data_IF_205441115164
#
_entry.id   IF_205441115164
#
_cell.length_a   1.000
_cell.length_b   1.000
_cell.length_c   1.000
_cell.angle_alpha   90.00
_cell.angle_beta   90.00
_cell.angle_gamma   90.00
#
_symmetry.space_group_name_H-M   'P 1'
#
loop_
_entity.id
_entity.type
_entity.pdbx_description
1 polymer ?
#
# COMPACT_ATOMS: atom_id res chain seq x y z
N UNK A 1 -47.17 -1.04 3.70
CA UNK A 1 -45.68 -2.16 3.27
C UNK A 1 -44.56 -0.97 2.84
N UNK A 2 -43.93 -0.99 3.50
CA UNK A 2 -42.63 -0.21 3.24
C UNK A 2 -41.34 -0.60 3.46
N UNK A 3 -41.03 -0.01 1.65
CA UNK A 3 -39.59 -0.60 1.44
C UNK A 3 -38.78 -0.48 2.33
N UNK A 4 -38.02 -1.69 2.12
CA UNK A 4 -36.42 -1.67 3.49
C UNK A 4 -35.73 -0.80 3.04
N UNK A 5 -35.38 0.03 4.17
CA UNK A 5 -34.23 0.79 4.47
C UNK A 5 -32.79 0.90 3.85
N UNK A 6 -32.78 1.03 2.31
CA UNK A 6 -31.09 0.31 2.04
C UNK A 6 -29.97 0.97 3.21
N UNK A 7 -29.16 -0.32 3.70
CA UNK A 7 -28.06 -0.20 4.72
C UNK A 7 -26.92 0.63 3.51
N UNK A 8 -26.89 1.85 3.72
CA UNK A 8 -26.01 2.38 3.53
C UNK A 8 -24.46 2.20 4.24
N UNK A 9 -23.46 1.34 3.69
CA UNK A 9 -22.90 1.23 4.18
C UNK A 9 -21.54 2.40 4.17
N UNK A 10 -21.70 3.47 5.50
CA UNK A 10 -20.65 4.64 5.42
C UNK A 10 -19.13 3.54 5.72
N UNK A 11 -18.87 3.78 4.82
CA UNK A 11 -17.07 3.54 5.24
C UNK A 11 -16.53 4.70 5.74
N UNK A 12 -15.97 4.38 7.27
CA UNK A 12 -15.82 5.15 8.30
C UNK A 12 -14.03 4.74 8.34
N UNK A 13 -13.69 3.75 7.74
CA UNK A 13 -12.16 3.84 7.64
C UNK A 13 -11.58 3.77 6.04
N UNK A 14 -10.76 4.67 5.38
CA UNK A 14 -9.83 4.30 4.24
C UNK A 14 -8.64 3.60 4.60
N UNK A 15 -8.29 2.38 3.64
CA UNK A 15 -7.09 1.80 3.57
C UNK A 15 -6.44 2.96 2.43
N UNK A 16 -5.32 3.32 2.95
CA UNK A 16 -4.14 3.97 1.49
C UNK A 16 -3.11 2.29 1.12
N UNK A 17 -3.15 2.47 -0.04
CA UNK A 17 -2.22 1.39 -0.96
C UNK A 17 -1.33 1.93 -2.04
N UNK A 18 -0.41 1.55 -2.68
CA UNK A 18 0.40 1.78 -3.51
C UNK A 18 0.61 0.53 -4.52
N UNK A 19 0.07 0.30 -5.75
CA UNK A 19 0.64 -0.24 -7.00
C UNK A 19 1.54 0.42 -7.65
N UNK A 20 2.36 -0.77 -7.83
CA UNK A 20 3.69 -0.80 -8.61
C UNK A 20 3.39 -1.82 -9.91
N UNK A 21 3.21 -1.75 -10.81
CA UNK A 21 3.16 -3.05 -11.82
C UNK A 21 4.67 -3.26 -12.11
N UNK A 22 4.75 -4.49 -12.78
CA UNK A 22 6.44 -5.39 -13.30
C UNK A 22 6.67 -4.20 -13.94
N UNK A 23 8.09 -4.49 -13.96
CA UNK A 23 8.98 -3.63 -14.86
C UNK A 23 8.45 -4.47 -16.47
N UNK A 24 8.55 -6.21 -16.24
CA UNK A 24 8.62 -6.87 -17.29
C UNK A 24 7.38 -7.33 -17.47
N UNK A 25 6.64 -7.81 -18.30
CA UNK A 25 5.78 -8.18 -18.45
C UNK A 25 4.23 -7.96 -17.67
N UNK A 26 3.98 -6.99 -17.17
CA UNK A 26 3.12 -6.59 -15.74
C UNK A 26 1.63 -6.63 -16.24
N UNK A 27 1.06 -7.58 -17.59
CA UNK A 27 0.01 -7.85 -17.99
C UNK A 27 -0.26 -9.42 -17.29
N UNK A 28 0.76 -10.17 -17.29
CA UNK A 28 1.04 -11.49 -16.99
C UNK A 28 1.92 -11.73 -15.30
N UNK A 29 2.15 -10.66 -15.66
CA UNK A 29 3.21 -10.67 -14.05
C UNK A 29 2.25 -11.14 -12.80
N UNK A 30 3.05 -11.98 -12.02
CA UNK A 30 2.14 -12.01 -10.59
C UNK A 30 1.96 -11.19 -10.04
N UNK A 31 1.38 -11.01 -8.80
CA UNK A 31 0.61 -9.92 -7.96
C UNK A 31 1.36 -10.34 -6.61
N UNK A 32 1.60 -9.27 -6.20
CA UNK A 32 2.43 -10.01 -4.21
C UNK A 32 1.62 -8.65 -3.72
N UNK A 33 0.71 -9.32 -2.72
CA UNK A 33 0.77 -7.71 -1.44
C UNK A 33 1.65 -7.94 -0.45
N UNK A 34 2.21 -6.74 -0.20
CA UNK A 34 2.98 -6.34 0.65
C UNK A 34 2.12 -5.54 1.67
N UNK A 35 2.10 -5.82 3.22
CA UNK A 35 2.40 -5.80 4.41
C UNK A 35 3.67 -5.75 5.68
N UNK A 36 3.84 -4.29 6.02
CA UNK A 36 4.64 -4.04 6.60
C UNK A 36 4.25 -5.00 8.15
N UNK A 37 5.41 -5.68 9.11
CA UNK A 37 4.92 -5.76 10.15
C UNK A 37 4.95 -4.85 11.42
N UNK A 38 4.06 -5.09 11.99
CA UNK A 38 3.23 -4.05 13.10
C UNK A 38 2.70 -3.28 12.98
N UNK A 39 1.03 -3.63 13.60
CA UNK A 39 0.60 -2.56 13.71
C UNK A 39 1.44 -1.02 13.96
N UNK A 40 0.84 0.34 12.92
CA UNK A 40 1.35 1.06 13.07
C UNK A 40 2.63 2.09 12.17
N UNK A 41 3.23 0.42 11.21
CA UNK A 41 4.54 0.57 10.14
C UNK A 41 3.63 0.62 8.77
N UNK A 42 4.43 1.85 8.44
CA UNK A 42 3.75 2.46 6.83
C UNK A 42 4.68 0.98 5.98
N UNK A 43 3.70 0.78 5.10
CA UNK A 43 4.22 -0.47 3.96
C UNK A 43 5.08 0.72 2.95
N UNK A 44 4.86 1.77 3.03
CA UNK A 44 6.31 2.91 2.41
C UNK A 44 7.68 2.57 2.81
N UNK A 45 7.98 1.69 3.67
CA UNK A 45 9.13 1.04 4.04
C UNK A 45 9.48 -0.10 3.24
N UNK A 46 8.46 -0.95 2.89
CA UNK A 46 8.38 -1.80 1.91
C UNK A 46 8.88 -1.35 0.23
N UNK A 47 8.42 -0.16 0.20
CA UNK A 47 8.63 0.47 -1.12
C UNK A 47 10.32 1.48 -1.15
N UNK A 48 10.51 1.56 -0.12
CA UNK A 48 11.86 2.30 -0.04
C UNK A 48 13.37 1.41 0.59
N UNK A 49 12.82 0.65 1.29
CA UNK A 49 14.01 0.52 2.52
C UNK A 49 14.07 -1.35 2.00
N UNK A 50 12.88 -1.86 1.42
CA UNK A 50 13.06 -3.13 1.29
C UNK A 50 12.74 -3.56 0.08
N UNK A 51 11.99 -3.83 -0.70
CA UNK A 51 11.39 -4.55 -1.90
C UNK A 51 11.25 -3.73 -3.26
N UNK A 52 10.61 -2.05 -3.01
CA UNK A 52 10.69 -1.52 -3.86
C UNK A 52 11.47 -1.07 -4.99
N UNK A 53 11.10 -0.20 -6.07
CA UNK A 53 11.80 -0.04 -6.65
C UNK A 53 12.92 1.38 -6.56
N UNK A 54 13.11 2.00 -5.61
CA UNK A 54 13.47 3.41 -5.10
C UNK A 54 13.92 3.10 -3.46
N UNK A 55 14.88 3.78 -3.28
CA UNK A 55 15.84 4.05 -1.60
C UNK A 55 15.73 5.73 -2.05
N UNK A 56 16.09 6.42 -0.91
CA UNK A 56 16.32 7.56 -0.44
C UNK A 56 18.21 7.61 -0.19
N UNK A 57 18.90 8.22 -0.73
CA UNK A 57 20.59 8.30 -0.52
C UNK A 57 20.71 9.21 0.50
N UNK A 58 22.22 9.37 1.06
CA UNK A 58 22.51 10.24 2.29
C UNK A 58 22.55 11.75 1.55
N UNK A 59 22.44 12.02 0.48
CA UNK A 59 21.93 13.56 -0.51
C UNK A 59 20.49 13.59 -0.43
N UNK A 60 19.89 12.81 -0.01
CA UNK A 60 18.06 13.10 0.39
C UNK A 60 17.36 13.00 -1.17
N UNK A 61 18.30 12.18 -2.05
CA UNK A 61 17.69 11.86 -3.58
C UNK A 61 17.27 10.42 -3.52
N UNK A 62 16.07 10.70 -4.46
CA UNK A 62 15.76 9.29 -4.72
C UNK A 62 16.84 8.62 -5.92
N UNK A 63 16.87 7.45 -5.69
CA UNK A 63 17.94 6.55 -6.50
C UNK A 63 17.11 5.36 -6.91
N UNK A 64 17.03 4.18 -8.11
CA UNK A 64 16.66 3.46 -8.23
C UNK A 64 17.52 1.94 -7.80
N UNK A 65 16.51 1.24 -7.82
CA UNK A 65 17.24 -0.23 -6.54
C UNK A 65 17.36 -0.80 -7.85
N UNK A 66 18.58 -1.67 -7.75
CA UNK A 66 18.67 -2.36 -8.86
C UNK A 66 18.16 -4.09 -8.58
N UNK A 67 17.79 -4.38 -6.94
CA UNK A 67 16.99 -5.59 -6.44
C UNK A 67 16.19 -5.25 -6.30
N UNK A 68 15.10 -4.93 -6.83
CA UNK A 68 13.88 -5.06 -6.67
C UNK A 68 12.87 -5.70 -7.21
N UNK A 69 12.02 -5.90 -6.36
CA UNK A 69 10.65 -6.82 -6.70
C UNK A 69 10.08 -7.07 -7.80
N UNK A 70 10.33 -5.48 -7.94
CA UNK A 70 8.85 -4.85 -8.66
C UNK A 70 9.63 -5.09 -10.19
N UNK A 71 10.92 -5.34 -10.78
CA UNK A 71 11.42 -6.23 -11.91
C UNK A 71 10.82 -6.84 -12.49
N UNK A 72 10.06 -7.81 -11.79
CA UNK A 72 9.66 -9.45 -12.06
C UNK A 72 8.05 -9.73 -11.52
N UNK A 73 7.53 -8.55 -10.60
CA UNK A 73 6.27 -8.94 -9.52
C UNK A 73 5.88 -7.59 -10.02
N UNK A 74 4.30 -7.39 -9.84
CA UNK A 74 3.76 -6.34 -9.58
C UNK A 74 3.61 -6.31 -8.01
N UNK A 75 3.77 -5.07 -7.53
CA UNK A 75 3.80 -5.25 -6.01
C UNK A 75 2.56 -4.43 -5.78
N UNK A 76 1.53 -4.82 -4.89
CA UNK A 76 0.34 -4.12 -3.58
C UNK A 76 1.07 -3.45 -2.33
N UNK A 77 1.64 -2.59 -2.02
CA UNK A 77 1.72 -2.10 -0.51
C UNK A 77 0.25 -1.43 0.29
N UNK A 78 -0.21 -2.32 1.35
CA UNK A 78 -0.92 -1.85 1.81
C UNK A 78 -1.04 -0.99 3.56
N UNK A 79 -0.97 0.11 3.89
CA UNK A 79 -0.67 0.39 5.41
C UNK A 79 -2.29 -0.12 6.14
N UNK A 80 -2.14 -1.02 6.67
CA UNK A 80 -2.39 -1.23 7.72
C UNK A 80 -2.16 -2.06 9.02
N UNK A 81 -3.44 -1.95 10.47
CA UNK A 81 -4.62 -1.24 9.86
C UNK A 81 -4.58 -0.22 9.77
N UNK A 82 -6.16 0.75 9.87
CA UNK A 82 -6.33 2.06 9.43
C UNK A 82 -6.24 2.88 10.29
N UNK A 83 -5.42 3.87 10.04
CA UNK A 83 -4.25 4.57 11.24
C UNK A 83 -2.98 4.64 11.22
N UNK A 84 -2.61 3.25 10.43
CA UNK A 84 -1.12 3.31 10.03
C UNK A 84 -0.60 4.25 8.49
N UNK A 85 0.28 4.63 8.76
CA UNK A 85 1.14 5.46 7.71
C UNK A 85 0.39 6.11 7.23
N UNK A 86 -0.42 6.78 6.04
CA UNK A 86 -1.50 7.44 5.33
C UNK A 86 -2.76 6.98 5.65
N UNK A 87 -3.33 5.49 5.79
CA UNK A 87 -4.41 5.19 6.32
C UNK A 87 -5.04 5.82 6.87
N UNK A 88 -6.77 6.42 7.14
CA UNK A 88 -7.33 7.02 8.35
C UNK A 88 -8.48 6.66 8.09
N UNK A 89 -9.49 7.35 9.31
CA UNK A 89 -10.60 6.66 9.68
C UNK A 89 -11.56 8.08 9.72
N UNK A 90 -12.40 8.38 9.57
CA UNK A 90 -13.40 10.02 9.90
C UNK A 90 -13.71 9.79 11.78
N UNK A 91 -12.73 10.54 12.58
CA UNK A 91 -12.86 10.78 13.78
C UNK A 91 -14.58 10.73 14.63
N UNK A 92 -15.39 9.28 14.73
CA UNK A 92 -16.08 9.35 15.80
C UNK A 92 -15.88 7.89 16.09
N UNK A 93 -15.10 7.14 15.89
CA UNK A 93 -14.30 5.63 16.51
C UNK A 93 -12.94 5.08 16.49
N UNK A 94 -12.00 5.80 16.49
CA UNK A 94 -11.18 5.87 16.79
C UNK A 94 -10.75 5.57 18.46
#
# INVERSE_FOLDING_TARGET
MGLPSALVLKASAFAISHYLPAEKNPENAPVILWINDLPGFTSLKGVFLETGPFYVDDDNKLRERNTSWVKTHSMLYIDAPVGTGFSFADSKDA
#
